data_IF_694831443404
#
_entry.id   IF_694831443404
#
_cell.length_a   1.000
_cell.length_b   1.000
_cell.length_c   1.000
_cell.angle_alpha   90.00
_cell.angle_beta   90.00
_cell.angle_gamma   90.00
#
_symmetry.space_group_name_H-M   'P 1'
#
loop_
_entity.id
_entity.type
_entity.pdbx_description
1 polymer ?
#
# COMPACT_ATOMS: atom_id res chain seq x y z
N UNK A 1 6.08 -30.64 20.06
CA UNK A 1 5.21 -29.99 20.97
C UNK A 1 5.03 -28.18 20.17
N UNK A 2 4.05 -27.59 20.18
CA UNK A 2 3.26 -26.90 19.83
C UNK A 2 3.71 -25.70 20.95
N UNK A 3 5.02 -24.94 20.28
CA UNK A 3 5.31 -23.81 21.41
C UNK A 3 4.71 -22.48 21.60
N UNK A 4 4.03 -21.99 20.18
CA UNK A 4 3.22 -20.54 20.08
C UNK A 4 2.40 -20.84 18.58
N UNK A 5 1.53 -20.40 19.10
CA UNK A 5 -0.28 -20.05 17.78
C UNK A 5 0.36 -18.27 17.66
N UNK A 6 -0.22 -18.12 16.95
CA UNK A 6 -0.44 -16.38 16.23
C UNK A 6 -1.52 -16.34 15.54
N UNK A 7 -2.88 -16.12 15.84
CA UNK A 7 -4.03 -15.73 15.15
C UNK A 7 -3.76 -14.41 14.49
N UNK A 8 -4.08 -13.99 13.35
CA UNK A 8 -4.22 -12.26 12.42
C UNK A 8 -5.64 -12.55 12.20
N UNK A 9 -6.43 -11.06 12.69
CA UNK A 9 -7.80 -11.42 12.54
C UNK A 9 -7.71 -9.76 11.50
N UNK A 10 -7.84 -10.11 10.59
CA UNK A 10 -7.91 -8.89 9.18
C UNK A 10 -8.73 -8.03 9.50
N UNK A 11 -8.36 -6.91 9.46
CA UNK A 11 -9.04 -5.44 10.05
C UNK A 11 -10.17 -5.14 9.44
N UNK A 12 -10.00 -5.42 7.86
CA UNK A 12 -11.22 -5.51 6.67
C UNK A 12 -12.38 -6.08 6.92
N UNK A 13 -12.57 -7.33 7.73
CA UNK A 13 -13.44 -8.35 7.80
C UNK A 13 -13.99 -8.07 9.51
N UNK A 14 -13.78 -6.98 10.17
CA UNK A 14 -14.13 -6.42 11.37
C UNK A 14 -15.23 -5.26 10.83
N UNK A 15 -16.72 -5.33 11.19
CA UNK A 15 -17.64 -4.40 11.69
C UNK A 15 -16.66 -3.44 12.16
N UNK A 16 -16.61 -2.19 11.74
CA UNK A 16 -16.18 -0.96 12.03
C UNK A 16 -17.13 -0.51 13.35
N UNK A 17 -17.92 -0.95 13.83
CA UNK A 17 -19.15 -0.66 14.96
C UNK A 17 -19.50 -1.15 15.80
N UNK A 18 -18.55 -2.65 16.21
CA UNK A 18 -18.72 -3.19 17.20
C UNK A 18 -17.93 -3.30 18.16
N UNK A 19 -18.16 -2.64 19.69
CA UNK A 19 -17.27 -2.87 20.80
C UNK A 19 -16.74 -4.12 20.70
N UNK A 20 -15.15 -4.10 20.28
CA UNK A 20 -14.50 -5.20 19.98
C UNK A 20 -14.17 -5.81 21.09
N UNK A 21 -14.56 -6.75 21.82
CA UNK A 21 -13.83 -7.73 22.30
C UNK A 21 -13.25 -8.77 21.80
N UNK A 22 -11.91 -9.14 22.10
CA UNK A 22 -11.13 -9.93 21.38
C UNK A 22 -11.57 -11.44 22.19
N UNK A 23 -12.55 -11.93 21.51
CA UNK A 23 -13.12 -13.34 22.36
C UNK A 23 -12.01 -14.29 22.49
N UNK A 24 -10.42 -14.29 21.70
CA UNK A 24 -9.61 -15.02 21.80
C UNK A 24 -8.80 -15.17 23.22
N UNK A 25 -8.92 -13.90 23.93
CA UNK A 25 -8.02 -13.65 25.25
C UNK A 25 -9.32 -15.01 25.93
N UNK A 26 -10.25 -15.13 26.08
CA UNK A 26 -11.08 -16.35 26.87
C UNK A 26 -10.57 -17.89 26.86
N UNK A 27 -9.65 -17.75 25.49
CA UNK A 27 -8.76 -18.76 25.74
C UNK A 27 -7.74 -18.74 25.58
N UNK A 28 -7.03 -17.86 26.91
CA UNK A 28 -5.62 -17.48 27.16
C UNK A 28 -4.77 -16.92 26.04
N UNK A 29 -4.88 -16.28 25.19
CA UNK A 29 -4.44 -15.66 23.98
C UNK A 29 -3.95 -14.52 24.52
N UNK A 30 -2.83 -13.86 24.36
CA UNK A 30 -2.54 -12.78 24.88
C UNK A 30 -2.43 -11.54 23.59
N UNK A 31 -3.56 -10.68 23.70
CA UNK A 31 -3.72 -9.38 22.69
C UNK A 31 -2.54 -9.07 22.26
N UNK A 32 -1.93 -9.00 20.89
CA UNK A 32 -0.94 -8.60 20.32
C UNK A 32 -1.21 -7.44 19.04
N UNK A 33 -2.58 -6.88 19.14
CA UNK A 33 -2.94 -6.48 18.26
C UNK A 33 -2.12 -5.11 18.40
N UNK A 34 -2.24 -4.57 16.65
CA UNK A 34 -1.43 -3.59 16.20
C UNK A 34 -2.74 -2.53 15.34
N UNK A 35 -2.49 -1.18 15.99
CA UNK A 35 -3.21 -0.42 15.41
C UNK A 35 -3.00 -0.31 13.88
N UNK A 36 -4.35 0.09 12.94
CA UNK A 36 -4.18 0.65 11.44
C UNK A 36 -4.95 1.33 10.70
N UNK A 37 -4.55 1.85 9.75
CA UNK A 37 -5.52 3.15 9.24
C UNK A 37 -6.07 2.68 8.60
N UNK A 38 -7.35 2.89 8.28
CA UNK A 38 -8.38 2.52 7.34
C UNK A 38 -9.07 4.25 6.84
N UNK A 39 -9.07 3.69 5.50
CA UNK A 39 -9.60 5.06 4.78
C UNK A 39 -11.27 4.91 4.35
N UNK A 40 -12.43 5.36 4.56
CA UNK A 40 -13.95 5.30 3.84
C UNK A 40 -13.35 5.81 2.21
N UNK A 41 -13.62 4.58 0.95
CA UNK A 41 -13.50 5.27 -0.22
C UNK A 41 -14.86 6.01 -0.75
N UNK A 42 -15.76 5.71 -0.44
CA UNK A 42 -17.03 6.06 -1.11
C UNK A 42 -17.62 7.03 -0.62
N UNK A 43 -16.90 7.89 -0.27
CA UNK A 43 -17.02 9.54 -0.50
C UNK A 43 -16.45 10.01 -2.01
N UNK A 44 -17.15 11.28 -2.33
CA UNK A 44 -16.56 11.79 -3.67
C UNK A 44 -14.80 12.36 -3.28
N UNK A 45 -14.31 12.33 -4.36
CA UNK A 45 -13.02 12.40 -4.39
C UNK A 45 -12.64 13.84 -4.16
N UNK A 46 -13.48 14.85 -3.95
CA UNK A 46 -13.88 16.27 -3.65
C UNK A 46 -13.42 16.01 -2.16
N UNK A 47 -14.13 15.13 -1.23
CA UNK A 47 -14.92 15.00 0.21
C UNK A 47 -13.27 14.40 0.72
N UNK A 48 -13.19 13.34 -0.09
CA UNK A 48 -11.90 12.66 0.31
C UNK A 48 -10.56 13.82 0.71
N UNK A 49 -10.59 14.61 -0.53
CA UNK A 49 -9.40 15.77 -0.39
C UNK A 49 -9.41 16.89 0.52
N UNK A 50 -10.90 17.33 0.64
CA UNK A 50 -11.46 18.17 1.74
C UNK A 50 -11.16 17.27 3.35
N UNK A 51 -10.77 16.44 3.48
CA UNK A 51 -10.64 15.81 4.84
C UNK A 51 -8.98 15.19 5.27
N UNK A 52 -8.67 15.89 3.74
CA UNK A 52 -6.78 16.12 4.30
C UNK A 52 -6.23 17.04 5.11
N UNK A 53 -5.30 16.81 6.04
CA UNK A 53 -4.56 18.20 7.22
C UNK A 53 -3.83 18.64 5.94
N UNK A 54 -4.09 20.28 5.98
CA UNK A 54 -3.24 21.16 5.32
C UNK A 54 -1.70 20.65 4.80
N UNK A 55 -0.82 20.10 5.99
CA UNK A 55 0.51 19.74 5.79
C UNK A 55 0.24 18.39 4.66
N UNK A 56 -0.11 17.43 4.66
CA UNK A 56 -0.46 16.26 3.48
C UNK A 56 -0.96 17.00 2.51
N UNK A 57 -2.05 17.80 2.38
CA UNK A 57 -2.08 18.49 0.82
C UNK A 57 -0.86 19.02 0.07
N UNK A 58 -0.21 20.08 1.02
CA UNK A 58 0.99 20.45 0.48
C UNK A 58 2.55 19.06 0.27
N UNK A 59 2.32 18.42 0.70
CA UNK A 59 3.03 17.39 0.15
C UNK A 59 2.85 16.37 -0.87
N UNK A 60 1.71 16.40 -0.89
CA UNK A 60 1.04 15.51 -2.67
C UNK A 60 1.27 16.76 -3.42
N UNK A 61 0.98 17.43 -3.27
CA UNK A 61 1.02 19.07 -4.23
C UNK A 61 2.59 19.40 -5.11
N UNK A 62 3.24 19.37 -3.91
CA UNK A 62 4.62 18.72 -3.91
C UNK A 62 5.36 17.47 -4.59
N UNK A 63 4.81 16.34 -4.25
CA UNK A 63 5.57 15.25 -4.70
C UNK A 63 4.82 15.49 -5.87
N UNK A 64 3.28 15.78 -6.64
CA UNK A 64 2.71 15.79 -8.09
C UNK A 64 3.82 16.55 -9.08
N UNK A 65 4.14 18.29 -8.18
CA UNK A 65 5.25 19.00 -9.28
C UNK A 65 6.44 18.14 -9.50
N UNK A 66 7.12 17.73 -8.68
CA UNK A 66 8.40 17.59 -9.51
C UNK A 66 8.19 15.91 -9.61
N UNK A 67 7.27 14.73 -9.42
CA UNK A 67 7.36 13.65 -10.36
C UNK A 67 6.27 12.89 -10.88
N UNK A 68 6.58 12.40 -11.94
CA UNK A 68 5.84 11.59 -12.60
C UNK A 68 5.23 10.61 -12.25
N UNK A 69 3.60 10.08 -12.40
CA UNK A 69 2.97 8.93 -11.65
C UNK A 69 2.89 8.23 -12.68
N UNK A 70 3.55 6.75 -12.43
CA UNK A 70 2.42 5.63 -13.92
C UNK A 70 1.97 4.52 -12.10
N UNK A 71 0.80 4.03 -12.69
CA UNK A 71 0.23 3.41 -11.96
C UNK A 71 0.25 1.75 -13.27
N UNK A 72 0.37 0.69 -12.98
CA UNK A 72 0.42 -0.58 -13.66
C UNK A 72 -0.87 -1.80 -12.77
N UNK A 73 -1.53 -2.25 -13.23
CA UNK A 73 -3.00 -2.83 -13.03
C UNK A 73 -2.95 -4.02 -13.76
N UNK A 74 -4.14 -5.12 -14.00
CA UNK A 74 -4.78 -5.79 -15.05
C UNK A 74 -4.78 -5.68 -16.49
N UNK A 75 -4.66 -4.19 -16.45
CA UNK A 75 -4.87 -3.47 -18.13
C UNK A 75 -3.58 -3.21 -18.82
N UNK A 76 -3.02 -3.27 -17.71
CA UNK A 76 -1.51 -2.55 -18.00
C UNK A 76 -0.08 -3.37 -17.42
N UNK A 77 -0.21 -4.62 -16.63
CA UNK A 77 0.61 -5.41 -16.58
C UNK A 77 2.13 -5.19 -17.02
N UNK A 78 3.30 -4.92 -16.67
CA UNK A 78 4.29 -4.62 -16.58
C UNK A 78 5.78 -5.15 -15.69
N UNK A 79 6.32 -6.30 -16.28
CA UNK A 79 6.96 -6.87 -15.77
C UNK A 79 8.22 -6.74 -15.49
N UNK A 80 8.92 -5.41 -16.24
CA UNK A 80 10.03 -4.93 -16.29
C UNK A 80 10.39 -3.82 -14.79
N UNK A 81 8.96 -3.54 -15.12
CA UNK A 81 8.38 -2.31 -13.69
C UNK A 81 8.69 -3.06 -12.02
N UNK A 82 7.82 -4.43 -12.29
CA UNK A 82 7.78 -4.84 -10.96
C UNK A 82 8.85 -5.65 -10.84
N UNK A 83 9.90 -6.08 -11.77
CA UNK A 83 11.31 -6.49 -11.66
C UNK A 83 12.27 -5.60 -10.80
N UNK A 84 11.79 -4.23 -11.41
CA UNK A 84 13.10 -3.30 -10.87
C UNK A 84 12.33 -2.67 -9.67
N UNK A 85 11.22 -2.72 -9.30
CA UNK A 85 10.17 -3.15 -7.70
C UNK A 85 10.97 -3.88 -6.76
N UNK A 86 11.43 -5.21 -6.79
CA UNK A 86 12.00 -6.13 -6.31
C UNK A 86 12.86 -5.92 -6.16
N UNK A 87 14.13 -5.78 -7.37
CA UNK A 87 15.56 -5.68 -7.15
C UNK A 87 15.59 -3.98 -5.88
N UNK A 88 15.11 -3.22 -6.07
CA UNK A 88 14.79 -1.71 -5.43
C UNK A 88 14.51 -2.61 -3.59
N UNK A 89 13.64 -3.62 -3.53
CA UNK A 89 13.99 -3.63 -2.11
C UNK A 89 14.18 -4.44 -1.64
N UNK A 90 15.39 -5.26 -2.46
CA UNK A 90 16.71 -6.11 -2.15
C UNK A 90 17.61 -5.00 -1.78
N UNK A 91 18.21 -4.03 -2.49
CA UNK A 91 18.93 -3.19 -2.38
C UNK A 91 18.53 -2.16 -1.21
N UNK A 92 17.70 -1.88 -1.08
CA UNK A 92 17.12 -0.81 0.33
C UNK A 92 17.76 -2.03 1.55
N UNK A 93 17.07 -3.22 1.11
CA UNK A 93 16.88 -4.36 2.79
C UNK A 93 18.09 -4.79 3.01
N UNK A 94 19.36 -4.36 2.11
CA UNK A 94 20.54 -4.93 2.42
C UNK A 94 20.85 -6.57 1.72
N UNK A 95 19.94 -7.23 1.60
CA UNK A 95 19.45 -8.53 2.13
C UNK A 95 17.93 -8.74 0.99
N UNK A 96 18.15 -10.05 0.93
CA UNK A 96 17.09 -11.14 0.29
C UNK A 96 15.96 -11.39 1.27
N UNK A 97 14.53 -10.62 1.89
CA UNK A 97 13.45 -10.35 2.35
C UNK A 97 12.79 -10.86 2.13
N UNK A 98 12.50 -11.36 0.84
CA UNK A 98 11.10 -12.09 0.30
C UNK A 98 12.05 -12.70 -0.83
N UNK A 99 11.60 -14.38 -0.79
CA UNK A 99 11.76 -15.20 -2.28
C UNK A 99 11.49 -14.73 -3.09
N UNK A 100 12.01 -15.20 -4.24
CA UNK A 100 11.46 -14.88 -5.49
C UNK A 100 10.03 -14.62 -6.30
N UNK A 101 9.91 -16.07 -5.68
CA UNK A 101 8.21 -17.04 -5.67
C UNK A 101 7.14 -15.87 -5.19
N UNK A 102 7.86 -15.21 -3.89
CA UNK A 102 6.67 -13.87 -3.47
C UNK A 102 6.65 -12.93 -4.32
N UNK A 103 7.39 -11.95 -4.90
CA UNK A 103 7.50 -11.43 -6.17
C UNK A 103 6.93 -11.64 -7.33
N UNK A 104 6.53 -13.39 -7.62
CA UNK A 104 6.05 -13.51 -8.94
C UNK A 104 4.67 -13.77 -8.71
N UNK A 105 4.27 -14.32 -7.23
CA UNK A 105 2.77 -14.34 -7.12
C UNK A 105 2.28 -12.73 -6.28
N UNK A 106 3.45 -11.85 -6.49
CA UNK A 106 2.46 -10.43 -6.69
C UNK A 106 2.36 -10.01 -8.30
N UNK A 107 3.20 -10.07 -8.58
CA UNK A 107 2.84 -10.22 -10.22
C UNK A 107 1.73 -10.61 -10.66
N UNK A 108 1.89 -11.89 -10.47
CA UNK A 108 0.55 -12.76 -10.57
C UNK A 108 -0.87 -11.88 -9.88
N UNK A 109 -0.58 -11.70 -9.28
CA UNK A 109 -2.14 -11.02 -8.61
C UNK A 109 -2.48 -9.24 -9.51
N UNK A 110 -0.94 -9.04 -10.05
CA UNK A 110 -1.41 -7.45 -10.53
C UNK A 110 -2.22 -7.72 -11.82
N UNK A 111 -1.40 -9.15 -12.55
CA UNK A 111 -2.28 -9.62 -13.36
C UNK A 111 -3.58 -9.86 -13.65
N UNK A 112 -4.79 -10.60 -12.49
CA UNK A 112 -5.48 -11.23 -12.58
C UNK A 112 -6.41 -9.95 -11.72
N UNK A 113 -5.87 -8.88 -11.81
CA UNK A 113 -6.80 -7.71 -11.11
C UNK A 113 -7.20 -7.99 -9.48
N UNK A 114 -5.70 -8.29 -8.90
CA UNK A 114 -6.02 -8.45 -7.34
C UNK A 114 -4.81 -7.45 -6.85
N UNK A 115 -4.03 -6.63 -7.84
CA UNK A 115 -3.00 -5.47 -7.19
C UNK A 115 -2.95 -4.71 -7.84
N UNK A 116 -2.05 -3.92 -7.65
CA UNK A 116 -1.96 -2.76 -8.59
C UNK A 116 -0.21 -2.38 -7.85
N UNK A 117 0.52 -1.92 -8.94
CA UNK A 117 1.85 -1.32 -8.31
C UNK A 117 1.95 0.12 -9.25
N UNK A 118 2.28 1.41 -7.69
CA UNK A 118 2.44 2.39 -8.39
C UNK A 118 3.74 3.28 -8.15
N UNK A 119 4.68 3.75 -9.25
CA UNK A 119 5.84 3.87 -9.68
C UNK A 119 5.90 5.20 -9.73
N UNK A 120 6.72 6.12 -9.32
CA UNK A 120 7.31 7.47 -8.82
C UNK A 120 8.58 7.62 -10.01
N UNK A 121 8.46 9.08 -10.49
CA UNK A 121 9.41 8.79 -11.47
C UNK A 121 9.82 10.35 -11.26
N UNK A 122 11.26 10.37 -11.47
CA UNK A 122 12.12 11.76 -11.37
C UNK A 122 13.45 11.83 -11.93
N UNK A 123 13.72 12.82 -12.88
CA UNK A 123 14.91 13.17 -13.28
C UNK A 123 15.73 11.66 -14.04
N UNK A 124 14.41 11.33 -14.97
CA UNK A 124 14.56 10.49 -16.01
C UNK A 124 14.92 9.17 -14.67
N UNK A 125 14.53 8.55 -13.60
CA UNK A 125 14.73 7.62 -12.92
C UNK A 125 13.49 7.01 -12.35
N UNK A 126 13.39 6.19 -12.17
CA UNK A 126 12.16 5.49 -10.86
C UNK A 126 12.82 5.43 -9.71
N UNK A 127 12.20 6.17 -8.78
CA UNK A 127 12.25 6.84 -6.97
C UNK A 127 12.27 5.96 -6.20
N UNK A 128 10.91 5.57 -6.49
CA UNK A 128 10.29 4.95 -5.86
C UNK A 128 8.64 3.88 -6.08
N UNK A 129 8.31 3.17 -5.61
CA UNK A 129 7.14 2.01 -6.09
C UNK A 129 6.77 1.78 -4.62
N UNK A 130 5.31 1.19 -4.98
CA UNK A 130 4.33 0.84 -3.69
C UNK A 130 3.53 0.09 -4.31
N UNK A 131 3.50 -1.24 -3.82
CA UNK A 131 2.31 -2.07 -4.10
C UNK A 131 0.90 -2.28 -3.03
N UNK A 132 -0.19 -2.09 -3.40
CA UNK A 132 -1.63 -2.28 -2.85
C UNK A 132 -2.40 -3.42 -3.25
N UNK A 133 -2.35 -4.56 -2.69
CA UNK A 133 -3.17 -5.62 -3.08
C UNK A 133 -4.83 -5.14 -2.57
N UNK A 134 -5.74 -6.16 -3.41
CA UNK A 134 -6.83 -5.91 -3.08
C UNK A 134 -7.93 -6.78 -3.46
N UNK A 135 -8.92 -7.06 -2.78
CA UNK A 135 -10.14 -8.18 -2.93
C UNK A 135 -11.37 -7.69 -2.39
N UNK A 136 -12.19 -8.22 -2.70
CA UNK A 136 -13.72 -7.54 -2.57
C UNK A 136 -13.91 -5.85 -2.66
N UNK A 137 -13.48 -4.93 -2.98
CA UNK A 137 -13.62 -3.85 -3.22
C UNK A 137 -12.87 -3.57 -1.85
N UNK A 138 -12.12 -4.30 -1.00
CA UNK A 138 -11.35 -3.62 0.00
C UNK A 138 -9.59 -3.82 -0.61
N UNK A 139 -8.93 -2.42 -0.06
CA UNK A 139 -7.48 -2.69 -0.63
C UNK A 139 -6.69 -2.70 0.38
N UNK A 140 -5.25 -2.86 0.73
CA UNK A 140 -4.44 -2.95 1.46
C UNK A 140 -3.18 -2.42 0.77
N UNK A 141 -2.16 -1.31 1.67
CA UNK A 141 -1.04 -1.28 1.63
C UNK A 141 0.12 -2.56 1.86
N UNK A 142 0.31 -2.89 0.80
CA UNK A 142 1.17 -4.22 1.45
C UNK A 142 2.57 -4.16 1.19
N UNK A 143 3.16 -2.84 0.55
CA UNK A 143 4.70 -2.47 0.80
C UNK A 143 5.39 -1.33 0.21
N UNK A 144 6.03 -0.69 -0.03
CA UNK A 144 6.49 0.05 -0.76
C UNK A 144 8.14 0.38 -0.55
N UNK A 145 8.58 0.99 -1.30
CA UNK A 145 10.25 1.02 -1.83
C UNK A 145 10.73 2.35 -2.25
N UNK A 146 11.68 3.13 -1.31
CA UNK A 146 12.28 4.09 -2.07
C UNK A 146 13.68 3.74 -2.64
N UNK A 147 14.28 4.67 -3.39
CA UNK A 147 15.82 3.97 -3.70
C UNK A 147 16.43 4.84 -2.96
N UNK A 148 17.57 4.25 -2.40
CA UNK A 148 18.22 4.77 -1.45
C UNK A 148 19.64 5.80 -1.76
N UNK A 149 19.54 6.04 -3.41
CA UNK A 149 20.52 6.94 -3.67
C UNK A 149 19.92 8.14 -4.45
N UNK A 150 18.45 8.13 -3.90
CA UNK A 150 17.76 9.38 -3.97
C UNK A 150 17.21 9.65 -3.04
N UNK A 151 17.47 9.39 -1.61
CA UNK A 151 16.82 10.35 -0.37
C UNK A 151 16.65 11.82 -0.22
N UNK A 152 18.55 12.20 -0.81
CA UNK A 152 18.16 13.51 -0.92
C UNK A 152 17.08 14.37 -1.27
N UNK A 153 16.49 13.47 -1.77
CA UNK A 153 14.75 14.32 -2.87
C UNK A 153 14.28 15.01 -1.76
N UNK A 154 14.49 15.95 -1.19
CA UNK A 154 13.03 16.64 -0.45
C UNK A 154 12.00 16.48 -0.60
N UNK A 155 11.28 15.33 -1.56
CA UNK A 155 9.72 15.48 -2.08
C UNK A 155 9.56 14.16 -1.08
N UNK A 156 7.89 14.07 -0.71
CA UNK A 156 7.06 13.58 0.33
C UNK A 156 6.52 12.49 -0.68
N UNK A 157 7.59 11.66 -1.00
CA UNK A 157 6.95 10.53 -1.71
C UNK A 157 6.14 9.76 -1.61
N UNK A 158 5.84 9.23 -0.14
CA UNK A 158 5.06 8.23 0.38
C UNK A 158 3.53 9.14 0.36
N UNK A 159 3.41 10.32 0.16
CA UNK A 159 1.77 10.94 0.49
C UNK A 159 1.50 11.03 -1.17
N UNK A 160 2.47 11.34 -2.00
CA UNK A 160 1.83 11.17 -3.13
C UNK A 160 1.51 9.69 -3.87
N UNK A 161 2.42 8.72 -3.18
CA UNK A 161 1.33 7.23 -3.43
C UNK A 161 0.51 6.53 -2.94
N UNK A 162 0.00 7.28 -1.65
CA UNK A 162 -0.86 6.96 -0.91
C UNK A 162 -2.29 7.54 -1.55
N UNK A 163 -1.86 9.04 -1.98
CA UNK A 163 -2.93 9.91 -2.44
C UNK A 163 -3.62 8.99 -3.97
N UNK A 164 -2.63 8.74 -4.72
CA UNK A 164 -2.83 8.16 -6.36
C UNK A 164 -3.60 6.47 -5.87
N UNK A 165 -2.84 6.11 -4.56
CA UNK A 165 -3.73 4.87 -4.86
C UNK A 165 -5.40 4.72 -4.18
N UNK A 166 -5.41 6.75 -3.53
CA UNK A 166 -6.49 6.53 -3.21
C UNK A 166 -7.42 7.19 -4.26
N UNK A 167 -7.15 7.68 -5.11
CA UNK A 167 -8.02 7.86 -6.44
C UNK A 167 -7.94 7.01 -7.34
N UNK A 168 -7.08 6.06 -7.17
CA UNK A 168 -7.66 4.78 -8.06
C UNK A 168 -8.61 3.61 -7.60
N UNK A 169 -8.83 3.66 -6.79
CA UNK A 169 -9.29 2.95 -5.87
C UNK A 169 -10.94 3.13 -5.41
N UNK A 170 -10.80 4.61 -5.21
CA UNK A 170 -12.17 5.39 -5.39
C UNK A 170 -13.14 5.70 -6.80
N UNK A 171 -11.93 5.81 -7.64
CA UNK A 171 -12.17 5.82 -9.29
C UNK A 171 -13.35 4.26 -9.67
N UNK A 172 -12.88 3.15 -8.44
CA UNK A 172 -13.35 1.75 -9.34
C UNK A 172 -13.90 1.52 -8.15
N UNK A 173 -14.47 2.52 -7.19
CA UNK A 173 -15.46 2.41 -6.47
C UNK A 173 -15.15 1.26 -4.95
N UNK A 174 -14.26 0.87 -5.12
CA UNK A 174 -13.64 0.68 -3.66
C UNK A 174 -14.12 1.03 -2.27
N UNK A 175 -14.11 0.53 -1.17
CA UNK A 175 -15.24 0.50 0.01
C UNK A 175 -13.93 1.25 0.84
N UNK A 176 -13.10 0.31 1.42
CA UNK A 176 -11.89 0.38 2.58
C UNK A 176 -10.82 0.32 1.37
N UNK A 177 -9.88 1.31 2.39
CA UNK A 177 -8.15 0.99 1.76
C UNK A 177 -7.52 1.27 3.56
N UNK A 178 -6.59 0.21 3.74
CA UNK A 178 -6.07 -0.20 4.93
C UNK A 178 -4.46 0.45 4.12
N UNK A 179 -3.86 1.44 5.38
CA UNK A 179 -2.95 2.16 5.08
C UNK A 179 -1.68 1.93 6.19
N UNK A 180 -2.12 0.69 7.05
CA UNK A 180 -0.39 0.46 8.20
C UNK A 180 -0.92 1.40 9.11
#
# INVERSE_FOLDING_TARGET
KVLKYKVMIDPLTQKLDSEQYNWLMRYGYIDASINTNIIKLKETKEMLWSHIKKGHKHNIKQGRKYCKVAVWDYSNPDYEKHELYRLMHHKVSGRITRSLKTFELQYDWLKNDEAILIGLFFDNKWIAFGCFVHLNKKAIYSSSVQNPEELDISVPLGHLMIWTAIEYYNNREFDLLEIG
#
